data_IF_455041467292
#
_entry.id   IF_455041467292
#
_cell.length_a   1.000
_cell.length_b   1.000
_cell.length_c   1.000
_cell.angle_alpha   90.00
_cell.angle_beta   90.00
_cell.angle_gamma   90.00
#
_symmetry.space_group_name_H-M   'P 1'
#
loop_
_entity.id
_entity.type
_entity.pdbx_description
1 polymer ?
#
# COMPACT_ATOMS: atom_id res chain seq x y z
N UNK A 1 1.83 -11.32 2.97
CA UNK A 1 1.12 -11.71 1.80
C UNK A 1 0.09 -10.64 2.00
N UNK A 2 0.61 -9.60 2.59
CA UNK A 2 -0.33 -8.19 2.90
C UNK A 2 -0.91 -7.66 1.49
N UNK A 3 0.08 -7.00 0.85
CA UNK A 3 0.25 -6.58 -0.35
C UNK A 3 -0.52 -7.53 -1.90
N UNK A 4 -0.17 -8.59 -1.96
CA UNK A 4 -0.73 -9.80 -2.41
C UNK A 4 -1.82 -9.50 -2.61
N UNK A 5 -2.47 -10.01 -1.15
CA UNK A 5 -3.87 -9.65 -0.37
C UNK A 5 -4.94 -8.97 -1.32
N UNK A 6 -4.24 -7.58 -0.96
CA UNK A 6 -4.99 -6.12 -1.44
C UNK A 6 -4.66 -6.00 -3.28
N UNK A 7 -4.25 -6.52 -3.75
CA UNK A 7 -3.54 -6.48 -5.28
C UNK A 7 -4.72 -7.62 -5.33
N UNK A 8 -5.19 -8.90 -4.99
CA UNK A 8 -5.52 -10.00 -5.12
C UNK A 8 -7.55 -9.18 -5.20
N UNK A 9 -7.61 -8.84 -3.85
CA UNK A 9 -9.28 -7.80 -3.71
C UNK A 9 -9.68 -6.58 -5.05
N UNK A 10 -7.65 -6.18 -5.28
CA UNK A 10 -8.24 -4.94 -6.04
C UNK A 10 -8.77 -5.29 -7.71
N UNK A 11 -7.49 -6.32 -8.08
CA UNK A 11 -8.11 -6.79 -8.97
C UNK A 11 -8.90 -7.69 -9.35
N UNK A 12 -9.89 -8.06 -8.40
CA UNK A 12 -11.16 -8.82 -8.41
C UNK A 12 -12.55 -7.88 -8.92
N UNK A 13 -12.16 -6.70 -7.82
CA UNK A 13 -12.86 -5.21 -7.91
C UNK A 13 -13.42 -4.82 -9.19
N UNK A 14 -12.38 -4.67 -10.08
CA UNK A 14 -12.01 -3.97 -11.32
C UNK A 14 -12.83 -5.50 -11.99
N UNK A 15 -12.34 -6.48 -12.54
CA UNK A 15 -12.93 -7.43 -12.61
C UNK A 15 -14.22 -7.91 -12.71
N UNK A 16 -15.03 -7.66 -11.98
CA UNK A 16 -16.42 -7.92 -11.49
C UNK A 16 -16.91 -6.40 -11.52
N UNK A 17 -16.21 -5.19 -12.39
CA UNK A 17 -16.83 -3.98 -12.49
C UNK A 17 -17.70 -3.52 -11.32
N UNK A 18 -17.08 -3.80 -9.94
CA UNK A 18 -17.91 -2.95 -9.20
C UNK A 18 -16.96 -1.79 -8.95
N UNK A 19 -15.53 -1.46 -9.44
CA UNK A 19 -15.13 -0.36 -9.51
C UNK A 19 -14.24 -0.08 -10.65
N UNK A 20 -14.46 0.90 -11.15
CA UNK A 20 -13.39 1.48 -12.44
C UNK A 20 -11.99 1.14 -12.53
N UNK A 21 -11.46 1.46 -11.48
CA UNK A 21 -9.81 1.37 -11.29
C UNK A 21 -9.27 1.22 -10.33
N UNK A 22 -7.79 0.90 -9.99
CA UNK A 22 -7.35 0.69 -8.35
C UNK A 22 -5.89 1.66 -9.01
N UNK A 23 -5.87 2.23 -7.24
CA UNK A 23 -4.94 3.50 -7.40
C UNK A 23 -3.94 2.87 -6.51
N UNK A 24 -2.98 2.57 -6.91
CA UNK A 24 -1.87 2.15 -5.72
C UNK A 24 -1.18 3.70 -5.66
N UNK A 25 -0.45 3.49 -4.00
CA UNK A 25 0.16 4.29 -3.21
C UNK A 25 1.06 4.00 -2.46
N UNK A 26 2.43 4.66 -2.45
CA UNK A 26 3.43 4.15 -1.63
C UNK A 26 4.16 4.78 -0.74
N UNK A 27 4.19 4.60 0.32
CA UNK A 27 5.07 6.69 1.60
C UNK A 27 6.81 6.34 1.37
N UNK A 28 6.78 5.62 0.78
CA UNK A 28 8.25 5.35 0.82
C UNK A 28 9.33 6.52 -0.06
N UNK A 29 8.58 7.54 -0.77
CA UNK A 29 9.19 8.25 -1.89
C UNK A 29 8.80 9.46 -1.53
N UNK A 30 9.82 10.35 -0.91
CA UNK A 30 9.65 11.38 -0.39
C UNK A 30 10.13 12.51 -2.07
N UNK A 31 9.85 14.05 -1.83
CA UNK A 31 9.90 14.55 -3.30
C UNK A 31 11.23 14.56 -3.70
N UNK A 32 12.28 14.33 -2.43
CA UNK A 32 14.16 15.23 -2.85
C UNK A 32 14.26 13.65 -3.52
N UNK A 33 13.74 12.08 -3.27
CA UNK A 33 14.29 11.10 -3.87
C UNK A 33 14.00 10.84 -5.53
N UNK A 34 12.34 11.52 -5.74
CA UNK A 34 12.34 11.60 -6.88
C UNK A 34 12.72 13.06 -7.63
N UNK A 35 13.20 14.08 -6.91
CA UNK A 35 14.10 14.99 -7.95
C UNK A 35 15.35 14.75 -8.12
N UNK A 36 15.92 13.72 -7.62
CA UNK A 36 17.67 13.01 -7.95
C UNK A 36 17.59 11.84 -8.74
N UNK A 37 16.46 11.44 -9.39
CA UNK A 37 16.31 10.32 -10.44
C UNK A 37 15.89 10.89 -11.53
N UNK A 38 16.67 10.41 -13.15
CA UNK A 38 16.35 10.82 -14.00
C UNK A 38 15.09 9.92 -14.59
N UNK A 39 14.32 11.20 -15.54
CA UNK A 39 13.01 10.64 -16.52
C UNK A 39 11.89 11.46 -16.13
N UNK A 40 10.67 10.65 -15.95
CA UNK A 40 9.29 11.13 -15.75
C UNK A 40 9.10 10.91 -15.10
N UNK A 41 7.95 11.29 -14.29
CA UNK A 41 7.83 11.09 -12.27
C UNK A 41 7.41 8.89 -12.52
N UNK A 42 7.22 8.88 -13.83
CA UNK A 42 6.25 7.26 -13.78
C UNK A 42 7.72 6.77 -14.14
N UNK A 43 8.17 6.52 -14.63
CA UNK A 43 10.03 6.05 -14.62
C UNK A 43 10.71 6.09 -13.29
N UNK A 44 10.61 7.28 -12.47
CA UNK A 44 10.87 7.55 -11.66
C UNK A 44 10.56 6.66 -10.16
N UNK A 45 9.31 6.38 -10.61
CA UNK A 45 8.49 5.60 -9.61
C UNK A 45 8.62 3.86 -9.62
N UNK A 46 8.84 3.72 -10.83
CA UNK A 46 9.13 2.47 -11.55
C UNK A 46 9.79 1.20 -10.55
N UNK A 47 11.03 1.54 -9.84
CA UNK A 47 11.31 0.84 -8.57
C UNK A 47 10.67 0.38 -7.51
N UNK A 48 10.18 1.71 -7.20
CA UNK A 48 9.67 1.62 -6.02
C UNK A 48 7.93 0.61 -5.86
N UNK A 49 7.52 0.89 -6.90
CA UNK A 49 6.13 -0.26 -6.89
C UNK A 49 6.56 -1.51 -7.92
N UNK A 50 7.71 -1.89 -8.32
CA UNK A 50 7.66 -3.58 -8.93
C UNK A 50 7.66 -4.17 -8.03
N UNK A 51 7.99 -4.36 -6.67
CA UNK A 51 6.89 -5.42 -5.82
C UNK A 51 5.55 -5.50 -5.79
N UNK A 52 5.14 -4.24 -6.13
CA UNK A 52 3.37 -4.29 -6.09
C UNK A 52 2.91 -4.80 -7.45
N UNK A 53 3.44 -4.67 -9.12
CA UNK A 53 3.07 -4.95 -10.01
C UNK A 53 3.77 -6.81 -10.21
N UNK A 54 4.83 -6.81 -9.26
CA UNK A 54 5.16 -8.11 -9.08
C UNK A 54 4.41 -9.42 -8.30
N UNK A 55 3.68 -8.37 -7.76
CA UNK A 55 2.19 -9.49 -6.67
C UNK A 55 1.49 -9.43 -7.64
N UNK A 56 0.71 -8.38 -8.63
CA UNK A 56 -0.29 -8.24 -9.52
C UNK A 56 0.23 -9.73 -10.45
N UNK A 57 1.33 -10.00 -11.02
CA UNK A 57 2.01 -10.81 -12.24
C UNK A 57 1.67 -11.79 -11.98
N UNK A 58 1.54 -12.23 -10.44
CA UNK A 58 1.56 -13.56 -9.91
C UNK A 58 -0.35 -13.88 -9.92
N UNK A 59 -0.73 -13.41 -9.37
CA UNK A 59 -2.56 -12.56 -9.97
C UNK A 59 -3.01 -13.16 -11.39
N UNK A 60 -2.35 -12.24 -12.69
CA UNK A 60 -3.11 -11.93 -13.57
C UNK A 60 -1.97 -12.58 -14.79
N UNK A 61 -1.76 -12.44 -15.70
CA UNK A 61 -0.66 -12.62 -16.45
C UNK A 61 -0.22 -11.13 -17.15
N UNK A 62 0.72 -11.10 -17.18
CA UNK A 62 1.57 -9.66 -16.91
C UNK A 62 1.03 -9.13 -18.64
N UNK A 63 0.71 -9.50 -19.38
CA UNK A 63 0.49 -8.94 -20.21
C UNK A 63 -1.18 -8.07 -20.06
N UNK A 64 -2.09 -8.87 -19.72
CA UNK A 64 -3.53 -8.16 -18.86
C UNK A 64 -3.32 -6.90 -17.74
N UNK A 65 -1.99 -7.32 -17.38
CA UNK A 65 -2.33 -6.22 -16.28
C UNK A 65 -1.27 -5.02 -16.99
N UNK A 66 -0.23 -5.36 -18.11
CA UNK A 66 0.13 -4.04 -18.75
C UNK A 66 -1.00 -3.56 -19.62
N UNK A 67 -1.55 -4.10 -20.19
CA UNK A 67 -3.45 -3.32 -20.56
C UNK A 67 -4.20 -2.37 -19.69
N UNK A 68 -4.24 -3.28 -18.81
CA UNK A 68 -4.84 -2.46 -17.50
C UNK A 68 -3.92 -1.33 -17.41
N UNK A 69 -2.87 -0.85 -16.55
CA UNK A 69 -1.81 0.45 -17.05
C UNK A 69 -2.02 1.18 -17.57
N UNK A 70 -2.14 0.94 -19.24
CA UNK A 70 -2.24 1.53 -20.45
C UNK A 70 -3.32 1.86 -20.36
N UNK A 71 -4.47 1.26 -20.09
CA UNK A 71 -5.89 2.03 -19.85
C UNK A 71 -6.36 3.03 -18.69
N UNK A 72 -5.24 3.32 -18.07
CA UNK A 72 -5.34 3.71 -16.78
C UNK A 72 -6.03 3.22 -15.64
N UNK A 73 -7.16 2.03 -15.88
CA UNK A 73 -7.47 0.78 -15.00
C UNK A 73 -6.09 0.81 -13.27
N UNK A 74 -5.00 0.95 -13.61
CA UNK A 74 -4.04 0.73 -12.52
C UNK A 74 -3.47 2.00 -12.49
N UNK A 75 -3.56 2.72 -11.72
CA UNK A 75 -2.49 3.94 -11.35
C UNK A 75 -1.67 4.22 -10.36
N UNK A 76 -0.53 4.80 -10.82
CA UNK A 76 -0.03 4.54 -9.18
C UNK A 76 -0.27 5.98 -8.80
N UNK A 77 0.00 6.70 -7.51
CA UNK A 77 0.06 8.08 -7.44
C UNK A 77 1.04 8.08 -6.00
N UNK A 78 1.44 9.30 -6.24
CA UNK A 78 2.57 9.46 -4.82
C UNK A 78 1.51 10.43 -3.89
N UNK A 79 2.32 10.03 -2.92
CA UNK A 79 1.57 10.40 -1.68
C UNK A 79 1.27 12.20 -1.82
N UNK A 80 2.35 12.42 -2.16
CA UNK A 80 1.82 14.25 -2.70
C UNK A 80 0.88 14.82 -3.58
N UNK A 81 1.00 13.84 -4.82
CA UNK A 81 0.09 13.82 -5.48
C UNK A 81 -1.43 13.58 -5.75
N UNK A 82 -1.91 12.78 -3.93
CA UNK A 82 -3.18 12.53 -3.50
C UNK A 82 -3.83 14.15 -3.52
N UNK A 83 -3.02 14.71 -2.91
CA UNK A 83 -3.97 16.19 -1.82
C UNK A 83 -4.35 16.87 -2.89
N UNK A 84 -5.65 17.04 -2.80
CA UNK A 84 -7.09 18.08 -3.92
C UNK A 84 -7.88 16.70 -4.39
N UNK A 85 -7.21 15.55 -4.61
CA UNK A 85 -8.03 14.58 -5.74
C UNK A 85 -8.82 14.08 -4.64
N UNK A 86 -9.88 13.46 -5.01
CA UNK A 86 -11.04 12.54 -4.75
C UNK A 86 -11.20 11.13 -6.06
N UNK A 87 -10.82 10.07 -5.30
CA UNK A 87 -11.24 8.70 -5.89
C UNK A 87 -12.75 8.13 -5.99
N UNK A 88 -13.03 7.87 -6.83
CA UNK A 88 -14.39 7.70 -7.16
C UNK A 88 -14.62 6.35 -7.64
N UNK A 89 -15.49 5.40 -7.39
CA UNK A 89 -15.60 4.14 -7.98
C UNK A 89 -14.28 3.25 -8.33
N UNK A 90 -13.38 3.47 -6.80
CA UNK A 90 -11.94 3.26 -7.04
C UNK A 90 -11.59 2.10 -5.94
N UNK A 91 -10.53 1.40 -6.13
CA UNK A 91 -10.04 0.52 -5.01
C UNK A 91 -8.61 1.20 -4.95
N UNK A 92 -8.56 1.77 -3.65
CA UNK A 92 -7.00 2.08 -3.69
C UNK A 92 -6.30 1.24 -2.51
N UNK A 93 -5.10 1.26 -2.53
CA UNK A 93 -4.05 0.71 -2.08
C UNK A 93 -2.99 1.21 -1.39
N UNK A 94 -2.91 1.40 0.07
CA UNK A 94 -1.82 1.83 0.24
C UNK A 94 -0.40 0.96 1.10
N UNK A 95 -0.14 1.02 0.47
CA UNK A 95 1.09 -0.16 0.87
C UNK A 95 2.08 0.63 1.75
N UNK A 96 2.90 -0.39 2.95
CA UNK A 96 3.76 0.16 3.75
C UNK A 96 3.02 1.95 4.39
N UNK A 97 2.07 1.51 4.84
CA UNK A 97 1.35 2.33 5.42
C UNK A 97 1.62 2.88 6.68
N UNK A 98 2.88 1.72 8.11
CA UNK A 98 3.25 2.04 8.80
C UNK A 98 4.41 3.57 8.63
N UNK A 99 4.73 3.74 7.57
CA UNK A 99 5.71 4.71 7.18
C UNK A 99 4.98 5.92 6.88
N UNK A 100 3.64 5.91 6.89
CA UNK A 100 3.00 7.19 6.93
C UNK A 100 2.59 8.61 8.17
N UNK A 101 2.57 8.90 8.73
CA UNK A 101 2.45 9.93 10.27
C UNK A 101 1.04 9.84 9.96
N UNK A 102 0.39 10.28 10.81
CA UNK A 102 -0.96 10.89 11.60
C UNK A 102 -1.59 11.56 10.52
N UNK A 103 -1.00 13.21 10.24
CA UNK A 103 -1.49 13.82 8.90
C UNK A 103 -1.66 13.13 7.74
N UNK A 104 -0.80 12.67 6.86
CA UNK A 104 -0.55 11.59 5.41
C UNK A 104 -1.68 10.64 5.49
N UNK A 105 -1.58 9.79 6.91
CA UNK A 105 -2.82 9.17 7.04
C UNK A 105 -4.64 9.46 6.41
N UNK A 106 -4.62 10.95 7.47
CA UNK A 106 -5.94 11.30 7.34
C UNK A 106 -6.33 12.40 5.88
N UNK A 107 -5.25 12.32 5.29
CA UNK A 107 -4.62 13.40 4.00
C UNK A 107 -5.51 12.06 3.22
N UNK A 108 -4.95 11.03 3.09
CA UNK A 108 -5.46 10.27 2.08
C UNK A 108 -6.90 9.46 2.72
N UNK A 109 -7.15 9.54 3.56
CA UNK A 109 -8.43 8.79 4.19
C UNK A 109 -9.52 9.88 3.55
N UNK A 110 -9.65 11.42 3.68
CA UNK A 110 -10.40 12.41 2.98
C UNK A 110 -10.51 12.36 1.08
N UNK A 111 -9.30 11.58 0.96
CA UNK A 111 -9.68 11.00 -0.51
C UNK A 111 -10.42 10.70 -1.13
N UNK A 112 -11.27 9.30 -0.12
CA UNK A 112 -12.51 8.68 -0.66
C UNK A 112 -13.57 9.08 -1.51
N UNK A 113 -14.01 8.86 -2.49
CA UNK A 113 -14.97 9.02 -2.55
C UNK A 113 -16.21 7.44 -2.67
N UNK A 114 -16.82 8.44 -3.71
CA UNK A 114 -18.51 7.49 -3.21
C UNK A 114 -17.87 6.16 -4.63
N UNK A 115 -18.44 5.18 -4.00
CA UNK A 115 -18.32 3.65 -4.49
C UNK A 115 -16.59 3.36 -4.59
N UNK A 116 -16.23 4.07 -3.44
CA UNK A 116 -14.45 3.84 -3.32
C UNK A 116 -14.15 2.67 -2.27
N UNK A 117 -13.44 1.75 -2.25
CA UNK A 117 -12.82 1.69 -0.77
C UNK A 117 -11.33 1.93 -0.63
N UNK A 118 -10.73 1.53 0.47
CA UNK A 118 -9.44 1.89 0.43
C UNK A 118 -8.69 0.78 1.51
N UNK A 119 -7.61 0.48 1.52
CA UNK A 119 -7.14 -0.79 2.12
C UNK A 119 -5.54 -0.40 2.23
N UNK A 120 -5.42 -0.23 3.78
CA UNK A 120 -3.89 0.20 4.22
C UNK A 120 -3.46 -1.25 4.64
N UNK A 121 -2.33 -1.18 3.92
CA UNK A 121 -1.18 -2.86 4.15
C UNK A 121 -0.10 -2.20 4.97
N UNK A 122 -0.05 -2.74 6.57
CA UNK A 122 1.50 -2.47 6.83
C UNK A 122 1.77 -3.03 7.94
N UNK A 123 2.47 -2.87 8.87
CA UNK A 123 3.02 -4.05 9.57
C UNK A 123 3.69 -3.05 10.77
N UNK A 124 2.80 -3.59 11.81
CA UNK A 124 3.16 -3.18 13.40
C UNK A 124 4.97 -2.81 13.97
N UNK A 125 4.95 -4.21 13.95
CA UNK A 125 6.57 -4.55 13.76
C UNK A 125 8.08 -3.70 13.12
N UNK A 126 7.16 -3.39 12.11
CA UNK A 126 8.53 -2.43 11.47
C UNK A 126 8.57 -0.99 11.27
N UNK A 127 7.66 -0.36 12.24
CA UNK A 127 7.11 1.01 12.88
C UNK A 127 9.04 1.28 13.51
N UNK A 128 9.24 2.35 13.26
CA UNK A 128 10.77 2.47 14.19
C UNK A 128 10.00 2.98 15.99
N UNK A 129 10.57 2.32 16.38
CA UNK A 129 10.17 2.69 17.77
C UNK A 129 9.91 4.59 18.41
N UNK A 130 10.89 5.47 17.74
CA UNK A 130 10.83 6.20 18.19
C UNK A 130 9.56 7.58 17.20
N UNK A 131 9.15 6.74 16.33
CA UNK A 131 7.73 6.98 15.56
C UNK A 131 6.43 6.21 15.76
N UNK A 132 6.53 5.23 16.53
CA UNK A 132 4.93 4.48 17.06
C UNK A 132 4.21 5.29 17.38
N UNK A 133 4.05 5.89 17.83
CA UNK A 133 3.17 6.84 18.35
C UNK A 133 2.56 7.75 16.79
N UNK A 134 2.85 7.95 16.19
CA UNK A 134 2.94 8.67 15.16
C UNK A 134 2.74 8.46 14.18
N UNK A 135 2.93 6.84 13.64
CA UNK A 135 2.36 5.93 12.62
C UNK A 135 1.28 6.21 12.43
N UNK A 136 0.94 6.47 11.23
CA UNK A 136 -0.22 6.09 10.27
C UNK A 136 -1.21 4.66 10.58
N UNK A 137 -0.55 3.97 11.10
CA UNK A 137 -1.25 2.15 11.49
C UNK A 137 -1.63 2.39 12.75
N UNK A 138 -0.68 3.29 13.89
CA UNK A 138 -1.24 3.12 15.22
C UNK A 138 -2.50 4.14 15.49
N UNK A 139 -2.91 5.36 14.27
CA UNK A 139 -3.66 6.10 13.90
C UNK A 139 -4.71 5.56 13.74
N UNK A 140 -4.59 4.10 12.58
CA UNK A 140 -5.73 3.79 11.72
C UNK A 140 -6.24 2.89 13.06
N UNK A 141 -5.17 2.03 13.53
CA UNK A 141 -5.92 1.30 14.83
C UNK A 141 -6.33 2.15 15.99
N UNK A 142 -6.94 3.31 16.04
CA UNK A 142 -7.25 4.13 16.91
C UNK A 142 -8.81 4.56 16.87
N UNK A 143 -9.16 4.30 14.98
CA UNK A 143 -10.44 4.93 14.78
C UNK A 143 -11.20 3.33 13.92
N UNK A 144 -10.73 2.22 14.28
CA UNK A 144 -11.48 1.11 13.70
C UNK A 144 -12.52 0.97 13.95
N UNK A 145 -13.12 1.24 15.24
CA UNK A 145 -14.53 1.72 15.83
C UNK A 145 -15.48 2.25 14.81
N UNK A 146 -14.62 3.02 14.05
CA UNK A 146 -15.53 3.58 12.77
C UNK A 146 -16.36 3.49 11.50
N UNK A 147 -17.87 3.26 11.84
CA UNK A 147 -18.73 2.57 10.78
C UNK A 147 -18.02 2.16 9.16
N UNK A 148 -18.35 1.16 8.95
CA UNK A 148 -17.35 0.69 7.22
C UNK A 148 -16.28 0.75 7.67
N UNK A 149 -15.04 0.88 8.53
CA UNK A 149 -13.58 0.49 8.99
C UNK A 149 -13.55 -0.81 9.30
N UNK A 150 -12.45 -1.70 8.85
CA UNK A 150 -12.49 -3.16 8.93
C UNK A 150 -11.18 -3.22 9.41
N UNK A 151 -10.58 -4.33 10.18
CA UNK A 151 -9.12 -4.55 10.66
C UNK A 151 -9.24 -5.87 10.30
N UNK A 152 -8.22 -6.30 9.40
CA UNK A 152 -7.66 -7.75 9.26
C UNK A 152 -6.41 -8.15 9.83
N UNK A 153 -6.27 -9.02 10.81
CA UNK A 153 -4.63 -9.61 11.15
C UNK A 153 -3.60 -11.10 10.60
N UNK A 154 -2.89 -10.45 9.87
CA UNK A 154 -2.81 -11.98 8.98
C UNK A 154 -1.71 -12.54 10.04
N UNK A 155 -1.65 -13.72 10.81
CA UNK A 155 -0.90 -14.40 11.47
C UNK A 155 -0.04 -15.36 11.06
N UNK A 156 -0.01 -15.78 10.09
CA UNK A 156 0.63 -16.92 9.38
C UNK A 156 1.67 -16.31 8.11
N UNK A 157 2.53 -16.52 8.36
CA UNK A 157 3.73 -16.55 7.28
C UNK A 157 4.31 -17.63 6.27
N UNK A 158 3.64 -17.27 5.24
CA UNK A 158 3.95 -18.50 4.17
C UNK A 158 5.36 -18.03 3.44
N UNK A 159 6.31 -17.55 3.77
CA UNK A 159 7.86 -17.83 3.79
C UNK A 159 8.86 -18.79 3.69
N UNK A 160 9.81 -18.58 3.22
CA UNK A 160 10.66 -19.55 3.30
C UNK A 160 11.12 -20.08 5.10
N UNK A 161 10.63 -21.24 5.34
CA UNK A 161 10.24 -21.34 6.93
C UNK A 161 11.69 -21.22 7.68
N UNK A 162 12.81 -21.15 7.52
CA UNK A 162 14.37 -20.73 7.70
C UNK A 162 13.64 -19.22 8.05
N UNK A 163 13.51 -18.22 7.91
CA UNK A 163 12.89 -17.11 8.45
C UNK A 163 12.34 -17.28 9.58
N UNK A 164 11.37 -17.67 9.96
CA UNK A 164 11.20 -18.32 11.14
C UNK A 164 12.50 -18.36 12.39
N UNK A 165 13.16 -19.08 12.04
CA UNK A 165 14.40 -19.12 12.84
C UNK A 165 15.42 -17.77 12.95
N UNK A 166 15.28 -17.22 11.77
CA UNK A 166 16.39 -16.15 11.49
C UNK A 166 15.66 -14.94 12.29
N UNK A 167 14.37 -15.19 12.87
CA UNK A 167 13.39 -14.07 13.24
C UNK A 167 13.65 -14.18 14.97
N UNK A 168 13.78 -15.12 14.91
CA UNK A 168 13.87 -16.00 16.48
C UNK A 168 15.28 -15.52 16.89
N UNK A 169 16.13 -15.48 16.45
CA UNK A 169 17.75 -15.52 16.74
C UNK A 169 17.85 -13.49 16.57
N UNK A 170 17.48 -13.30 15.18
CA UNK A 170 17.15 -11.68 15.20
C UNK A 170 16.73 -11.04 16.85
N UNK A 171 15.98 -11.65 16.87
CA UNK A 171 14.71 -11.10 18.27
C UNK A 171 15.12 -11.32 19.89
N UNK A 172 16.62 -11.75 19.75
CA UNK A 172 16.66 -12.51 21.02
C UNK A 172 18.08 -11.96 20.75
N UNK A 173 18.64 -11.46 19.89
CA UNK A 173 20.22 -10.84 19.80
C UNK A 173 20.27 -9.25 20.77
N UNK A 174 21.18 -8.93 21.76
CA UNK A 174 21.18 -8.01 22.14
C UNK A 174 21.43 -6.89 21.56
N UNK A 175 20.19 -6.16 20.69
CA UNK A 175 20.57 -4.23 20.63
C UNK A 175 21.21 -3.79 21.02
N UNK A 176 22.51 -3.34 21.11
CA UNK A 176 23.14 -2.50 21.73
C UNK A 176 22.50 -0.95 21.49
#
# INVERSE_FOLDING_TARGET
GKTLLACQIALQSVLDKWVNRIIITRPTISKEDLGFLPGNIKEKMDPWVAPIYGNMYQLLRKERIDQMIAKEQIEIVPVSYMRGRTFTNSTVIVDECQNLDNSQTLMILQRIGIGSRMMFCGDIGQVDLRRQKDSGLSFLSNIKSVKGMHSITLHENYRHPILKDLLEVYNNFPHS
#
